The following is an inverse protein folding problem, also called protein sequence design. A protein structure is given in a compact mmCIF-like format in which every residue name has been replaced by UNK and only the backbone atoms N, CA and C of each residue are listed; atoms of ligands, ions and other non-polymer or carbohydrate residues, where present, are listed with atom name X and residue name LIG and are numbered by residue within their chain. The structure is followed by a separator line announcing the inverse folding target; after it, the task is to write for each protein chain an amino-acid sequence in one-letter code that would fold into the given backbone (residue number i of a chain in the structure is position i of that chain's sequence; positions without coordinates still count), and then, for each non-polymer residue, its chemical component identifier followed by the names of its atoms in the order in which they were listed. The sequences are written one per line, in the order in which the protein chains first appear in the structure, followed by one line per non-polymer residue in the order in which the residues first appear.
data_IF_986281579488
#
_entry.id   IF_986281579488
#
_cell.length_a   1.000
_cell.length_b   1.000
_cell.length_c   1.000
_cell.angle_alpha   90.00
_cell.angle_beta   90.00
_cell.angle_gamma   90.00
#
_symmetry.space_group_name_H-M   'P 1'
#
loop_
_entity.id
_entity.type
_entity.pdbx_description
1 polymer ?
#
# COMPACT_ATOMS: atom_id res chain seq x y z
N UNK A 1 3.58 2.92 -28.38
CA UNK A 1 4.99 3.34 -27.98
C UNK A 1 5.88 1.79 -28.33
N UNK A 2 5.07 0.41 -28.14
CA UNK A 2 6.27 -0.25 -28.09
C UNK A 2 7.03 -1.06 -29.10
N UNK A 3 5.57 -0.32 -30.44
CA UNK A 3 6.22 -0.88 -31.88
C UNK A 3 7.13 -0.58 -32.32
N UNK A 4 7.58 0.74 -32.45
CA UNK A 4 8.68 1.49 -32.54
C UNK A 4 9.84 1.52 -32.08
N UNK A 5 10.24 0.96 -30.92
CA UNK A 5 11.47 0.35 -30.39
C UNK A 5 11.89 -1.40 -30.96
N UNK A 6 10.69 -1.99 -31.28
CA UNK A 6 11.18 -3.02 -31.49
C UNK A 6 11.67 -3.11 -32.69
N UNK A 7 11.32 -2.18 -33.95
CA UNK A 7 11.67 -2.10 -35.15
C UNK A 7 13.06 -1.31 -35.38
N UNK A 8 13.39 -0.66 -34.26
CA UNK A 8 14.62 0.17 -34.35
C UNK A 8 15.68 -0.87 -33.76
N UNK A 9 15.34 -1.83 -32.70
CA UNK A 9 16.21 -3.02 -32.19
C UNK A 9 16.62 -3.83 -33.12
N UNK A 10 15.72 -3.85 -34.56
CA UNK A 10 15.75 -4.97 -35.41
C UNK A 10 16.63 -4.22 -36.50
N UNK A 11 16.51 -2.90 -37.04
CA UNK A 11 17.17 -2.39 -37.39
C UNK A 11 18.71 -2.08 -36.88
N UNK A 12 18.90 -1.77 -36.07
CA UNK A 12 20.32 -2.19 -34.83
C UNK A 12 20.76 -3.70 -35.32
N UNK A 13 20.50 -4.78 -34.75
CA UNK A 13 20.68 -5.57 -35.22
C UNK A 13 21.00 -6.41 -36.31
N UNK A 14 20.49 -6.08 -37.33
CA UNK A 14 20.72 -6.28 -38.81
C UNK A 14 21.92 -5.52 -39.27
N UNK A 15 21.90 -4.28 -38.90
CA UNK A 15 23.15 -3.59 -38.75
C UNK A 15 24.63 -4.54 -38.34
N UNK A 16 23.60 -4.74 -37.34
CA UNK A 16 24.98 -6.01 -36.20
C UNK A 16 25.62 -7.32 -37.20
N UNK A 17 24.60 -7.63 -37.90
CA UNK A 17 24.31 -8.84 -38.82
C UNK A 17 25.82 -9.03 -39.97
N UNK A 18 26.29 -7.89 -41.05
CA UNK A 18 26.95 -7.63 -41.70
C UNK A 18 28.02 -7.22 -41.62
N UNK A 19 29.41 -7.52 -41.64
CA UNK A 19 30.78 -6.86 -41.19
C UNK A 19 31.05 -5.77 -40.49
N UNK A 20 30.49 -5.39 -39.73
CA UNK A 20 30.34 -3.95 -38.81
C UNK A 20 31.96 -4.55 -38.12
N UNK A 21 33.11 -3.93 -37.94
CA UNK A 21 34.32 -4.18 -36.79
C UNK A 21 33.43 -3.18 -35.81
N UNK A 22 32.63 -3.26 -35.04
CA UNK A 22 32.43 -2.38 -33.66
C UNK A 22 33.75 -2.37 -32.80
N UNK A 23 33.90 -1.16 -32.69
CA UNK A 23 34.82 -1.11 -31.43
C UNK A 23 33.84 -1.24 -30.38
N UNK A 24 34.97 -2.00 -28.86
CA UNK A 24 35.05 -2.81 -27.75
C UNK A 24 33.71 -1.91 -27.20
N UNK A 25 34.21 -0.34 -26.57
CA UNK A 25 32.84 0.52 -26.47
C UNK A 25 31.74 0.29 -27.03
N UNK A 26 31.40 0.61 -28.31
CA UNK A 26 29.73 0.14 -28.81
C UNK A 26 29.71 -0.91 -28.12
N UNK A 27 30.08 -1.96 -28.44
CA UNK A 27 29.31 -3.60 -28.22
C UNK A 27 28.92 -3.00 -26.61
N UNK A 28 29.30 -2.73 -25.88
CA UNK A 28 29.36 -2.47 -24.18
C UNK A 28 27.85 -1.66 -24.20
N UNK A 29 27.88 -0.57 -25.02
CA UNK A 29 26.79 0.06 -25.21
C UNK A 29 25.92 -0.54 -25.26
N UNK A 30 25.90 -1.42 -26.72
CA UNK A 30 24.54 -2.40 -27.10
C UNK A 30 24.27 -3.04 -26.48
N UNK A 31 25.27 -4.03 -25.78
CA UNK A 31 25.53 -5.11 -24.72
C UNK A 31 24.41 -4.69 -23.29
N UNK A 32 24.66 -3.45 -22.93
CA UNK A 32 23.76 -2.68 -21.38
C UNK A 32 22.54 -1.98 -21.95
N UNK A 33 22.17 -1.95 -23.19
CA UNK A 33 20.92 -1.76 -23.73
C UNK A 33 19.90 -2.78 -24.01
N UNK A 34 20.46 -3.77 -24.41
CA UNK A 34 19.82 -4.97 -24.23
C UNK A 34 19.56 -5.65 -23.03
N UNK A 35 20.48 -5.41 -22.10
CA UNK A 35 20.49 -6.10 -20.81
C UNK A 35 19.23 -5.36 -19.95
N UNK A 36 19.42 -3.79 -19.95
CA UNK A 36 18.35 -3.14 -19.94
C UNK A 36 17.00 -3.19 -20.35
N UNK A 37 16.68 -3.69 -21.50
CA UNK A 37 15.90 -3.88 -22.21
C UNK A 37 15.13 -5.15 -22.04
N UNK A 38 15.64 -6.51 -21.97
CA UNK A 38 15.46 -7.98 -21.43
C UNK A 38 14.76 -7.50 -19.93
N UNK A 39 15.42 -7.22 -19.02
CA UNK A 39 15.58 -6.90 -17.67
C UNK A 39 13.79 -5.91 -17.35
N UNK A 40 13.84 -5.27 -18.10
CA UNK A 40 12.53 -4.50 -18.30
C UNK A 40 11.62 -5.43 -18.53
N UNK A 41 11.48 -5.60 -20.05
CA UNK A 41 10.59 -6.66 -20.10
C UNK A 41 10.19 -8.06 -19.98
N UNK A 42 11.20 -8.97 -19.13
CA UNK A 42 10.80 -9.77 -18.08
C UNK A 42 10.36 -9.52 -17.48
N UNK A 43 10.51 -8.43 -16.40
CA UNK A 43 9.96 -7.96 -15.10
C UNK A 43 8.87 -7.44 -15.35
N UNK A 44 8.43 -6.73 -16.72
CA UNK A 44 6.77 -5.86 -16.77
C UNK A 44 5.91 -7.10 -17.28
N UNK A 45 6.34 -8.20 -18.03
CA UNK A 45 5.59 -9.73 -18.06
C UNK A 45 5.36 -10.25 -16.91
N UNK A 46 6.19 -10.42 -15.77
CA UNK A 46 6.26 -11.18 -14.49
C UNK A 46 5.18 -10.09 -13.58
N UNK A 47 5.32 -8.62 -14.04
CA UNK A 47 4.57 -8.07 -13.13
C UNK A 47 3.07 -8.20 -13.78
N UNK A 48 2.82 -7.99 -14.89
CA UNK A 48 0.91 -7.75 -15.52
C UNK A 48 0.92 -9.12 -15.26
N UNK A 49 1.15 -10.39 -15.18
CA UNK A 49 0.48 -11.45 -15.43
C UNK A 49 0.79 -12.49 -14.23
N UNK A 50 -0.41 -12.36 -12.89
CA UNK A 50 -0.69 -13.04 -12.22
C UNK A 50 -0.37 -14.60 -12.26
N UNK A 51 0.33 -14.76 -13.03
CA UNK A 51 0.50 -16.31 -13.39
C UNK A 51 1.44 -17.06 -12.45
N UNK A 52 0.20 -18.09 -11.88
CA UNK A 52 1.15 -19.27 -10.85
C UNK A 52 2.64 -19.52 -11.17
N UNK A 53 3.22 -19.31 -10.33
CA UNK A 53 4.94 -19.19 -10.70
C UNK A 53 5.26 -20.72 -10.95
N UNK A 54 4.17 -21.68 -11.69
CA UNK A 54 4.42 -23.18 -11.92
C UNK A 54 4.95 -22.34 -13.50
N UNK A 55 4.77 -21.58 -14.47
CA UNK A 55 4.73 -21.33 -15.61
C UNK A 55 5.73 -20.39 -16.12
N UNK A 56 6.39 -20.18 -15.24
CA UNK A 56 7.94 -19.44 -15.06
C UNK A 56 9.13 -20.57 -15.33
N UNK A 57 8.86 -21.25 -15.12
CA UNK A 57 9.71 -22.43 -15.90
C UNK A 57 10.12 -22.63 -17.21
N UNK A 58 11.02 -21.56 -17.67
CA UNK A 58 11.69 -21.64 -19.06
C UNK A 58 12.32 -22.69 -19.08
N UNK A 59 11.72 -23.70 -20.14
CA UNK A 59 13.08 -25.27 -19.59
C UNK A 59 14.25 -24.95 -19.81
N UNK A 60 14.95 -25.71 -18.82
CA UNK A 60 16.61 -25.36 -18.75
C UNK A 60 17.43 -25.94 -20.26
N UNK A 61 16.32 -27.00 -21.26
CA UNK A 61 16.55 -26.94 -22.49
C UNK A 61 16.77 -25.63 -23.62
N UNK A 62 15.74 -24.79 -23.30
CA UNK A 62 15.48 -23.59 -23.92
C UNK A 62 17.00 -22.35 -23.52
N UNK A 63 16.90 -22.27 -22.29
CA UNK A 63 17.94 -21.62 -21.84
C UNK A 63 19.49 -21.73 -22.47
N UNK A 64 19.51 -23.44 -22.19
CA UNK A 64 20.94 -24.11 -23.05
C UNK A 64 21.11 -23.75 -24.22
N UNK A 65 19.96 -23.35 -25.04
CA UNK A 65 19.83 -23.46 -26.56
C UNK A 65 20.16 -21.97 -26.48
N UNK A 66 19.85 -20.51 -25.73
CA UNK A 66 20.12 -19.51 -25.69
C UNK A 66 21.87 -19.13 -25.66
N UNK A 67 22.60 -19.85 -24.35
CA UNK A 67 23.98 -19.95 -24.44
C UNK A 67 24.94 -21.40 -24.96
N UNK A 68 24.38 -22.08 -26.01
CA UNK A 68 24.84 -22.40 -26.82
C UNK A 68 25.88 -21.51 -27.93
N UNK A 69 27.33 -21.97 -27.28
CA UNK A 69 28.55 -20.79 -27.94
C UNK A 69 28.49 -21.11 -29.03
N UNK A 70 27.90 -20.09 -30.03
CA UNK A 70 28.00 -20.04 -31.18
C UNK A 70 29.75 -19.81 -31.43
N UNK A 71 30.01 -20.58 -32.04
CA UNK A 71 31.58 -20.57 -32.34
C UNK A 71 32.42 -19.32 -32.43
N UNK A 72 32.47 -18.03 -31.48
CA UNK A 72 33.51 -17.08 -31.64
C UNK A 72 34.75 -17.47 -30.76
N UNK A 73 35.56 -17.38 -31.51
CA UNK A 73 37.31 -17.62 -31.19
C UNK A 73 37.68 -17.18 -29.74
N UNK A 74 37.99 -17.81 -28.99
CA UNK A 74 39.16 -17.68 -27.97
C UNK A 74 38.95 -16.37 -26.70
N UNK A 75 38.37 -16.13 -26.18
CA UNK A 75 38.83 -15.74 -24.80
C UNK A 75 38.00 -15.40 -23.83
N UNK A 76 36.98 -15.76 -23.64
CA UNK A 76 36.02 -15.36 -22.15
C UNK A 76 35.00 -17.13 -21.64
N UNK A 77 35.17 -17.60 -22.09
CA UNK A 77 33.82 -18.86 -21.65
C UNK A 77 33.44 -18.94 -20.44
N UNK A 78 34.38 -18.76 -19.67
CA UNK A 78 33.85 -18.88 -18.35
C UNK A 78 33.08 -18.01 -17.54
N UNK A 79 33.60 -16.95 -17.72
CA UNK A 79 32.69 -15.95 -16.76
C UNK A 79 30.96 -15.81 -17.20
N UNK A 80 30.39 -15.95 -18.48
CA UNK A 80 29.37 -15.74 -18.82
C UNK A 80 28.33 -17.00 -17.70
N UNK A 81 29.06 -17.94 -17.85
CA UNK A 81 28.11 -19.28 -17.58
C UNK A 81 28.01 -19.26 -16.35
N UNK A 82 28.88 -18.29 -15.11
CA UNK A 82 28.91 -18.45 -14.39
C UNK A 82 27.68 -17.68 -13.44
N UNK A 83 27.60 -16.31 -14.35
CA UNK A 83 26.42 -15.45 -14.00
C UNK A 83 25.53 -16.06 -14.15
N UNK A 84 24.79 -16.89 -15.37
CA UNK A 84 23.27 -17.36 -15.43
C UNK A 84 23.54 -18.32 -14.38
N UNK A 85 24.13 -19.57 -14.10
CA UNK A 85 23.74 -20.61 -13.20
C UNK A 85 23.71 -19.48 -11.73
N UNK A 86 24.03 -18.32 -11.62
CA UNK A 86 23.82 -17.77 -10.21
C UNK A 86 22.12 -17.53 -10.36
N UNK A 87 22.17 -16.69 -11.47
CA UNK A 87 20.58 -16.58 -11.62
C UNK A 87 19.39 -17.34 -11.29
N UNK A 88 19.90 -18.50 -12.50
CA UNK A 88 19.01 -19.55 -12.40
C UNK A 88 18.79 -20.20 -10.64
N UNK A 89 19.67 -20.32 -10.33
CA UNK A 89 19.56 -21.01 -8.78
C UNK A 89 19.35 -19.80 -7.75
N UNK A 90 19.48 -18.52 -8.32
CA UNK A 90 18.41 -17.25 -7.51
C UNK A 90 16.83 -17.33 -8.08
N UNK A 91 16.57 -17.70 -8.84
CA UNK A 91 15.26 -18.17 -9.10
C UNK A 91 14.36 -19.41 -8.27
N UNK A 92 15.03 -20.47 -8.44
CA UNK A 92 14.86 -21.02 -8.02
C UNK A 92 14.59 -21.67 -6.43
N UNK A 93 15.83 -20.61 -5.42
CA UNK A 93 15.56 -20.19 -4.25
C UNK A 93 14.23 -19.34 -3.77
N UNK A 94 14.12 -18.52 -4.90
CA UNK A 94 12.91 -17.74 -4.51
C UNK A 94 11.62 -18.04 -4.50
N UNK A 95 11.56 -19.09 -5.02
CA UNK A 95 9.84 -19.79 -4.68
C UNK A 95 9.54 -20.07 -2.86
N UNK A 96 10.63 -20.70 -2.49
CA UNK A 96 11.26 -21.54 -1.09
C UNK A 96 11.48 -20.14 -0.59
N UNK A 97 12.01 -19.02 -0.78
CA UNK A 97 12.04 -17.69 0.20
C UNK A 97 11.16 -16.72 0.57
N UNK A 98 10.09 -17.03 0.01
CA UNK A 98 8.63 -16.14 -0.48
C UNK A 98 7.89 -16.94 0.49
N UNK A 99 7.56 -18.15 1.14
CA UNK A 99 7.06 -18.77 2.28
C UNK A 99 8.17 -18.41 3.29
N UNK A 100 9.29 -17.97 3.68
CA UNK A 100 9.94 -18.32 4.54
C UNK A 100 9.55 -17.28 6.00
N UNK A 101 9.43 -17.88 6.58
CA UNK A 101 8.63 -17.38 8.17
C UNK A 101 9.81 -16.34 9.03
N UNK A 102 9.79 -15.60 9.50
CA UNK A 102 10.37 -15.04 10.73
C UNK A 102 11.28 -15.75 11.70
N UNK A 103 12.94 -16.14 11.50
CA UNK A 103 13.30 -17.31 12.34
C UNK A 103 13.79 -18.35 11.22
N UNK A 104 13.23 -18.49 10.09
CA UNK A 104 13.81 -19.37 9.14
C UNK A 104 15.15 -18.77 8.44
N UNK A 105 16.18 -19.87 8.15
CA UNK A 105 17.60 -18.93 7.46
C UNK A 105 16.98 -18.79 5.85
N UNK A 106 16.06 -18.68 5.19
CA UNK A 106 15.77 -17.97 4.15
C UNK A 106 15.05 -16.51 4.17
N UNK A 107 14.75 -16.57 5.57
CA UNK A 107 13.64 -15.25 5.83
C UNK A 107 14.75 -13.71 5.00
N UNK A 108 16.05 -14.02 5.07
CA UNK A 108 16.73 -12.34 4.59
C UNK A 108 16.99 -12.38 3.42
N UNK A 109 16.20 -13.84 2.79
CA UNK A 109 16.42 -13.35 1.31
C UNK A 109 14.72 -13.11 1.45
N UNK A 110 13.79 -13.40 1.37
CA UNK A 110 12.46 -12.91 1.75
C UNK A 110 12.52 -11.34 2.09
N UNK A 111 13.43 -10.80 3.02
CA UNK A 111 13.43 -9.45 3.04
C UNK A 111 14.16 -8.81 2.13
N UNK A 112 15.09 -9.25 1.51
CA UNK A 112 15.76 -8.36 0.55
C UNK A 112 14.73 -8.36 -1.09
N UNK A 113 13.83 -9.57 -1.33
CA UNK A 113 12.95 -9.26 -2.14
C UNK A 113 12.22 -8.26 -1.97
N UNK A 114 11.24 -8.27 -0.57
CA UNK A 114 10.52 -7.17 0.02
C UNK A 114 11.20 -5.89 -0.15
N UNK A 115 12.25 -5.75 0.03
CA UNK A 115 12.90 -4.16 0.06
C UNK A 115 13.00 -3.75 -1.47
N UNK A 116 13.63 -4.52 -2.22
CA UNK A 116 13.82 -4.20 -3.67
C UNK A 116 11.68 -3.93 -4.36
N UNK A 117 11.15 -4.73 -3.62
CA UNK A 117 9.97 -4.30 -4.46
C UNK A 117 9.48 -3.35 -3.75
N UNK A 118 9.45 -2.88 -2.86
CA UNK A 118 9.29 -1.26 -1.83
C UNK A 118 10.26 -0.12 -2.61
N UNK A 119 11.77 -0.32 -3.19
CA UNK A 119 11.95 0.38 -4.17
C UNK A 119 11.55 0.21 -5.42
N UNK A 120 11.23 -0.40 -5.73
CA UNK A 120 10.30 -0.40 -7.35
C UNK A 120 9.13 0.33 -7.23
N UNK A 121 8.18 -0.19 -6.34
CA UNK A 121 6.76 0.62 -6.38
C UNK A 121 7.72 2.24 -5.81
N UNK A 122 7.09 3.47 -6.99
CA UNK A 122 6.79 4.85 -6.95
C UNK A 122 5.89 5.03 -6.34
N UNK A 123 4.67 4.99 -6.94
CA UNK A 123 3.67 5.06 -6.27
C UNK A 123 3.38 4.99 -4.56
N UNK A 124 2.99 6.23 -4.11
CA UNK A 124 2.68 6.15 -2.37
C UNK A 124 1.90 5.33 -1.60
N UNK A 125 0.47 5.26 -2.61
CA UNK A 125 -0.39 4.48 -2.36
C UNK A 125 0.44 3.10 -2.35
N UNK A 126 0.14 2.44 -4.06
CA UNK A 126 0.73 1.24 -4.02
C UNK A 126 2.00 1.20 -2.94
N UNK A 127 2.62 1.54 -3.05
CA UNK A 127 3.98 1.55 -1.61
C UNK A 127 3.06 0.97 -0.03
N UNK A 128 2.40 1.84 0.39
CA UNK A 128 1.48 1.68 1.29
C UNK A 128 0.58 0.52 1.47
N UNK A 129 0.14 0.15 0.28
CA UNK A 129 -0.53 -1.36 0.17
C UNK A 129 0.56 -2.58 0.16
N UNK A 130 1.45 -2.54 -0.53
CA UNK A 130 2.82 -3.33 -0.30
C UNK A 130 2.89 -3.42 0.87
N UNK A 131 3.24 -2.32 2.01
CA UNK A 131 3.82 -2.65 3.18
C UNK A 131 2.56 -3.37 4.36
N UNK A 132 1.41 -2.75 3.96
CA UNK A 132 0.17 -3.23 4.62
C UNK A 132 0.04 -5.17 4.09
N UNK A 133 0.33 -5.34 3.18
CA UNK A 133 0.23 -6.52 2.76
C UNK A 133 1.58 -7.56 3.72
N UNK A 134 3.20 -7.33 3.78
CA UNK A 134 3.58 -7.49 4.40
C UNK A 134 3.30 -7.77 5.54
N UNK A 135 3.18 -6.48 6.08
CA UNK A 135 2.86 -6.28 7.94
C UNK A 135 1.25 -7.84 8.03
N UNK A 136 0.63 -8.24 7.33
CA UNK A 136 -0.81 -8.90 6.86
C UNK A 136 0.24 -10.10 7.13
N UNK A 137 0.80 -10.78 6.05
CA UNK A 137 1.75 -11.71 6.16
C UNK A 137 2.39 -12.07 7.74
N UNK A 138 2.98 -11.33 7.67
CA UNK A 138 3.64 -11.63 9.46
C UNK A 138 2.70 -11.74 10.36
N UNK A 139 1.40 -11.06 9.79
CA UNK A 139 1.03 -11.47 11.17
C UNK A 139 0.22 -12.84 11.51
N UNK A 140 -0.04 -13.13 10.20
CA UNK A 140 -0.61 -14.63 9.96
C UNK A 140 0.54 -15.42 10.19
N UNK A 141 1.98 -15.40 10.16
CA UNK A 141 2.83 -16.39 10.38
C UNK A 141 2.88 -16.19 11.90
N UNK A 142 2.19 -15.28 13.02
CA UNK A 142 2.26 -15.15 14.47
C UNK A 142 1.45 -16.77 14.65
N UNK A 143 0.13 -17.15 14.19
CA UNK A 143 -0.99 -18.05 14.42
C UNK A 143 -0.13 -19.46 14.09
N UNK A 144 0.39 -19.32 13.11
CA UNK A 144 1.29 -20.77 12.96
C UNK A 144 2.81 -21.05 13.87
N UNK A 145 3.10 -20.10 14.13
CA UNK A 145 4.82 -20.08 15.04
C UNK A 145 4.99 -21.04 16.08
N UNK A 146 5.92 -21.60 16.05
CA UNK A 146 6.31 -22.41 17.05
C UNK A 146 6.75 -21.61 18.01
N UNK A 147 6.67 -21.95 19.45
CA UNK A 147 7.11 -21.06 20.84
C UNK A 147 8.70 -20.74 20.96
N UNK A 148 9.38 -21.66 19.85
CA UNK A 148 10.94 -21.39 19.78
C UNK A 148 11.09 -20.03 18.64
N UNK A 149 9.97 -19.87 17.96
CA UNK A 149 10.16 -18.87 16.60
C UNK A 149 9.13 -17.04 17.09
N UNK A 150 8.24 -17.65 18.14
CA UNK A 150 7.10 -16.79 18.28
C UNK A 150 7.32 -15.20 18.73
N UNK A 151 8.70 -15.00 19.60
CA UNK A 151 9.54 -14.10 19.25
C UNK A 151 9.76 -13.35 18.41
N UNK A 152 10.43 -13.87 17.03
CA UNK A 152 11.15 -13.50 16.06
C UNK A 152 9.99 -13.13 15.61
N UNK A 153 8.46 -13.38 15.34
CA UNK A 153 7.75 -13.41 13.89
C UNK A 153 6.94 -12.53 14.76
N UNK A 154 7.10 -11.85 16.21
CA UNK A 154 6.33 -11.08 17.02
C UNK A 154 6.97 -9.68 17.04
N UNK A 155 8.36 -9.54 16.84
CA UNK A 155 8.85 -8.47 16.43
C UNK A 155 9.51 -7.86 15.07
N UNK A 156 8.92 -9.01 14.41
CA UNK A 156 9.07 -8.59 13.30
C UNK A 156 7.80 -8.31 12.13
N UNK A 157 6.31 -8.66 13.23
CA UNK A 157 5.41 -8.27 12.61
C UNK A 157 5.23 -7.18 13.54
N UNK A 158 5.51 -5.90 13.90
CA UNK A 158 5.68 -4.70 14.75
C UNK A 158 6.37 -4.01 13.37
N UNK A 159 7.30 -4.08 13.44
CA UNK A 159 8.49 -3.51 12.57
C UNK A 159 7.64 -2.99 11.11
N UNK A 160 7.01 -4.56 10.35
CA UNK A 160 5.96 -4.42 9.56
C UNK A 160 5.03 -3.31 9.63
N UNK A 161 4.05 -3.18 10.85
CA UNK A 161 2.97 -2.33 10.94
C UNK A 161 3.56 -0.96 11.27
N UNK A 162 4.47 -0.81 11.81
CA UNK A 162 5.18 0.70 11.92
C UNK A 162 5.90 1.03 11.04
N UNK A 163 6.50 0.15 9.67
CA UNK A 163 6.72 0.64 8.41
C UNK A 163 5.26 0.77 7.95
N UNK A 164 4.11 -0.31 7.69
CA UNK A 164 2.91 0.37 7.35
C UNK A 164 2.30 1.70 7.52
N UNK A 165 2.40 2.00 8.95
CA UNK A 165 2.07 3.06 10.02
C UNK A 165 2.52 4.51 8.86
N UNK A 166 3.85 4.35 9.14
CA UNK A 166 4.92 5.34 8.20
C UNK A 166 4.25 5.50 6.99
N UNK A 167 4.09 4.48 6.28
CA UNK A 167 3.34 4.94 4.89
C UNK A 167 1.82 5.58 4.39
N UNK A 168 1.39 4.71 5.39
CA UNK A 168 -0.19 5.31 5.24
C UNK A 168 0.06 6.48 6.09
N UNK A 169 0.66 7.00 6.70
CA UNK A 169 0.89 8.68 7.22
C UNK A 169 1.07 9.54 6.71
N UNK A 170 2.44 8.86 5.82
CA UNK A 170 2.33 9.75 4.50
C UNK A 170 2.20 10.03 3.55
N UNK A 171 1.00 8.79 3.35
CA UNK A 171 0.27 8.95 2.07
C UNK A 171 -0.94 9.91 2.24
N UNK A 172 -1.62 10.26 3.90
CA UNK A 172 -2.36 10.84 4.31
C UNK A 172 -1.78 12.27 4.31
N UNK A 173 -0.48 12.87 4.25
CA UNK A 173 0.23 13.94 4.57
C UNK A 173 0.07 14.18 2.62
N UNK A 174 0.47 13.41 1.77
CA UNK A 174 0.27 14.14 0.48
C UNK A 174 -1.12 14.09 -0.25
N UNK A 175 -2.08 13.41 0.27
CA UNK A 175 -3.11 13.46 -0.32
C UNK A 175 -4.67 13.25 0.08
N UNK A 176 -4.85 14.79 0.64
CA UNK A 176 -5.91 14.86 2.08
C UNK A 176 -7.40 15.05 1.56
N UNK A 177 -7.71 14.29 -0.03
CA UNK A 177 -9.09 13.95 -0.22
C UNK A 177 -9.01 12.31 -0.42
N UNK A 178 -8.43 11.74 -1.07
CA UNK A 178 -8.34 10.48 -1.73
C UNK A 178 -9.17 9.46 -1.16
N UNK A 179 -10.14 8.50 -2.09
CA UNK A 179 -10.50 7.60 -1.31
C UNK A 179 -9.79 6.30 -1.26
N UNK A 180 -8.79 6.23 -1.61
CA UNK A 180 -7.54 5.48 -1.48
C UNK A 180 -6.99 5.03 0.06
N UNK A 181 -6.87 6.56 0.08
CA UNK A 181 -6.09 6.91 1.54
C UNK A 181 -7.31 6.36 2.65
N UNK A 182 -8.69 6.86 2.74
CA UNK A 182 -9.56 6.14 3.54
C UNK A 182 -9.41 4.71 3.25
N UNK A 183 -9.33 4.03 2.70
CA UNK A 183 -9.09 2.93 2.54
C UNK A 183 -8.32 1.73 2.97
N UNK A 184 -6.94 2.15 3.03
CA UNK A 184 -5.56 2.20 3.29
C UNK A 184 -6.00 2.28 4.70
N UNK A 185 -6.33 3.58 5.96
CA UNK A 185 -6.51 3.71 6.58
C UNK A 185 -7.70 2.75 7.54
N UNK A 186 -8.26 2.19 6.88
CA UNK A 186 -9.18 0.85 7.32
C UNK A 186 -8.42 -0.22 7.43
N UNK A 187 -8.19 -0.37 6.59
CA UNK A 187 -7.25 -1.78 6.34
C UNK A 187 -5.95 -1.62 7.49
N UNK A 188 -5.21 -0.35 7.74
CA UNK A 188 -4.31 -0.25 8.43
C UNK A 188 -4.87 -0.87 10.21
N UNK A 189 -5.86 -0.03 10.36
CA UNK A 189 -7.23 -0.69 11.48
C UNK A 189 -7.25 -1.68 11.38
N UNK A 190 -8.15 -2.44 10.93
CA UNK A 190 -8.10 -3.67 10.70
C UNK A 190 -6.65 -4.87 10.84
N UNK A 191 -5.53 -4.54 10.59
CA UNK A 191 -4.64 -5.23 10.77
C UNK A 191 -4.37 -5.44 12.32
N UNK A 192 -4.41 -3.79 12.95
CA UNK A 192 -3.72 -3.75 14.06
C UNK A 192 -4.62 -3.98 15.34
N UNK A 193 -6.34 -4.24 15.01
CA UNK A 193 -6.91 -4.85 15.78
C UNK A 193 -7.00 -6.28 15.75
N UNK A 194 -6.83 -7.20 14.30
CA UNK A 194 -6.26 -8.29 14.30
C UNK A 194 -5.14 -8.68 15.23
N UNK A 195 -3.81 -8.04 14.96
CA UNK A 195 -2.72 -7.78 16.00
C UNK A 195 -3.30 -7.70 17.71
N UNK A 196 -3.63 -6.94 17.84
CA UNK A 196 -4.14 -7.04 19.34
C UNK A 196 -5.14 -8.56 19.70
N UNK A 197 -5.74 -8.99 18.68
CA UNK A 197 -6.42 -9.99 19.33
C UNK A 197 -5.99 -11.27 19.36
N UNK A 198 -4.72 -11.22 18.49
CA UNK A 198 -4.00 -12.54 18.74
C UNK A 198 -2.82 -12.34 19.58
N UNK A 199 -2.23 -11.04 19.86
CA UNK A 199 -2.00 -10.96 20.86
C UNK A 199 -2.30 -11.70 22.08
N UNK A 200 -3.58 -10.90 22.41
CA UNK A 200 -4.20 -10.89 23.52
C UNK A 200 -4.49 -12.63 23.90
N UNK A 201 -4.86 -13.59 22.81
CA UNK A 201 -5.21 -14.63 22.66
C UNK A 201 -3.24 -15.31 23.58
N UNK A 202 -2.53 -15.32 22.91
CA UNK A 202 -1.01 -15.56 23.08
C UNK A 202 -1.30 -15.49 24.99
N UNK A 203 -1.16 -14.04 25.30
CA UNK A 203 -1.30 -13.56 26.66
C UNK A 203 -2.24 -14.21 27.62
N UNK A 204 -3.85 -14.49 27.17
CA UNK A 204 -4.34 -15.07 28.17
C UNK A 204 -4.49 -16.54 28.18
N UNK A 205 -3.85 -17.49 26.97
CA UNK A 205 -3.91 -18.98 26.58
C UNK A 205 -2.26 -19.00 27.53
N UNK A 206 -1.87 -18.01 28.03
CA UNK A 206 0.08 -18.35 28.31
C UNK A 206 0.85 -18.82 27.52
N UNK A 207 0.48 -18.51 26.30
CA UNK A 207 1.51 -19.21 25.52
C UNK A 207 2.50 -18.43 25.23
N UNK A 208 3.75 -19.26 25.01
CA UNK A 208 5.62 -18.58 25.36
C UNK A 208 5.92 -18.54 26.46
N UNK A 209 6.98 -17.87 26.55
CA UNK A 209 7.69 -17.56 27.97
C UNK A 209 7.22 -16.32 28.61
N UNK A 210 7.48 -16.05 29.73
CA UNK A 210 7.38 -14.99 30.65
C UNK A 210 7.25 -13.36 29.80
N UNK A 211 9.19 -13.74 29.78
CA UNK A 211 9.57 -12.51 28.54
C UNK A 211 8.77 -12.30 27.43
N UNK A 212 8.58 -13.60 27.02
CA UNK A 212 7.67 -12.79 25.53
C UNK A 212 6.31 -12.13 25.63
N UNK A 213 5.48 -12.99 26.76
CA UNK A 213 4.38 -12.26 27.38
C UNK A 213 4.63 -10.76 27.72
N UNK A 214 5.42 -10.78 28.17
CA UNK A 214 5.77 -9.05 29.03
C UNK A 214 6.01 -8.74 27.68
N UNK A 215 6.48 -8.80 26.95
CA UNK A 215 6.75 -8.03 25.20
C UNK A 215 5.67 -7.68 24.88
N UNK A 216 4.96 -9.29 24.44
CA UNK A 216 3.49 -8.92 23.80
C UNK A 216 3.02 -7.96 24.35
N UNK A 217 2.32 -7.75 25.51
CA UNK A 217 1.86 -6.52 26.65
C UNK A 217 2.25 -5.51 26.11
N UNK A 218 4.01 -5.30 26.81
CA UNK A 218 4.46 -3.91 25.84
C UNK A 218 3.89 -3.26 24.58
N UNK A 219 3.53 -4.54 24.21
CA UNK A 219 3.62 -4.28 22.37
C UNK A 219 1.92 -3.83 21.94
N UNK A 220 1.11 -4.23 22.96
CA UNK A 220 -0.15 -3.80 22.94
C UNK A 220 -0.54 -2.28 22.58
N UNK A 221 -0.04 -1.48 23.86
CA UNK A 221 0.05 -1.02 24.25
C UNK A 221 0.92 0.14 23.53
N UNK A 222 2.02 -0.20 22.58
CA UNK A 222 2.48 0.73 21.77
C UNK A 222 1.42 0.46 20.17
N UNK A 223 0.60 -0.60 20.59
CA UNK A 223 -0.38 -0.36 19.26
C UNK A 223 -1.77 0.74 19.68
N UNK A 224 -1.98 0.71 20.65
CA UNK A 224 -2.62 2.05 20.94
C UNK A 224 -2.22 3.41 20.38
N UNK A 225 -1.03 3.48 20.51
CA UNK A 225 -0.55 4.48 20.09
C UNK A 225 -0.18 4.84 18.82
N UNK A 226 -0.20 3.55 17.47
CA UNK A 226 0.12 3.44 16.77
C UNK A 226 -1.26 4.28 15.78
N UNK A 227 -2.18 3.41 16.27
CA UNK A 227 -3.36 4.19 15.38
C UNK A 227 -3.49 5.79 15.65
N UNK A 228 -4.19 6.40 14.73
CA UNK A 228 -4.29 8.19 14.72
C UNK A 228 -5.30 7.71 15.58
N UNK A 229 -4.59 8.46 17.38
CA UNK A 229 -6.27 9.18 17.91
C UNK A 229 -7.30 8.96 17.31
N UNK A 230 -8.73 8.81 17.73
CA UNK A 230 -9.76 9.04 16.24
C UNK A 230 -9.67 11.02 16.25
N UNK A 231 -9.20 11.18 17.80
CA UNK A 231 -9.19 12.80 17.79
C UNK A 231 -8.43 13.86 16.32
N UNK A 232 -7.71 13.47 15.35
CA UNK A 232 -7.51 14.12 13.80
C UNK A 232 -8.40 14.40 13.29
N UNK A 233 -9.73 13.88 13.22
CA UNK A 233 -11.09 14.90 13.01
C UNK A 233 -11.22 15.46 14.61
N UNK A 234 -11.34 16.21 14.65
CA UNK A 234 -11.73 17.49 15.32
C UNK A 234 -12.79 16.81 16.30
N UNK A 235 -13.12 17.31 17.85
CA UNK A 235 -13.93 16.71 18.86
C UNK A 235 -15.21 16.24 17.77
N UNK A 236 -15.09 15.17 17.55
CA UNK A 236 -16.44 14.54 16.82
C UNK A 236 -17.03 13.27 17.62
N UNK A 237 -18.04 14.13 18.38
CA UNK A 237 -19.04 13.67 19.06
C UNK A 237 -19.66 12.89 18.62
N UNK A 238 -19.93 11.39 18.68
CA UNK A 238 -20.75 10.19 17.96
C UNK A 238 -22.15 10.76 18.89
N UNK A 239 -22.83 11.37 18.35
CA UNK A 239 -24.40 10.81 19.03
C UNK A 239 -25.29 10.05 18.28
N UNK A 240 -25.37 9.07 19.23
CA UNK A 240 -26.57 7.44 18.88
C UNK A 240 -28.12 7.78 19.30
N UNK A 241 -29.41 7.67 18.74
CA UNK A 241 -30.08 8.11 19.09
C UNK A 241 -31.30 8.06 18.29
N UNK A 242 -32.49 8.49 18.31
CA UNK A 242 -33.91 8.43 18.09
C UNK A 242 -33.39 10.17 16.84
N UNK A 243 -33.84 9.58 15.22
CA UNK A 243 -34.15 11.05 14.56
C UNK A 243 -35.37 11.82 14.79
N UNK A 244 -35.41 12.73 15.14
CA UNK A 244 -36.76 13.66 15.57
C UNK A 244 -36.60 15.27 14.64
N UNK A 245 -37.88 15.50 15.07
CA UNK A 245 -37.64 17.47 14.43
C UNK A 245 -37.76 18.27 16.05
N UNK A 246 -37.52 19.06 15.99
CA UNK A 246 -37.39 20.37 16.89
C UNK A 246 -37.35 21.40 16.19
N UNK A 247 -38.38 22.35 16.69
CA UNK A 247 -38.80 23.68 15.44
C UNK A 247 -38.91 23.66 14.07
N UNK A 248 -38.98 22.30 13.80
CA UNK A 248 -39.42 22.35 11.80
C UNK A 248 -37.76 22.25 11.42
N UNK A 249 -37.11 21.84 12.41
CA UNK A 249 -35.60 21.44 11.65
C UNK A 249 -35.68 19.84 12.23
N UNK A 250 -35.00 18.95 11.37
CA UNK A 250 -33.77 17.55 11.66
C UNK A 250 -32.95 18.07 13.21
N UNK A 251 -33.61 16.85 14.25
CA UNK A 251 -32.90 16.73 15.28
C UNK A 251 -32.61 15.46 16.01
N UNK A 252 -31.67 15.16 16.57
CA UNK A 252 -31.35 13.63 17.29
C UNK A 252 -31.66 13.68 18.87
N UNK A 253 -32.69 13.03 19.25
CA UNK A 253 -32.93 12.40 20.88
C UNK A 253 -32.08 11.34 21.34
N UNK A 254 -31.16 11.99 21.81
CA UNK A 254 -30.00 11.17 22.58
C UNK A 254 -30.09 11.37 24.30
N UNK A 255 -30.79 10.24 24.92
CA UNK A 255 -30.45 9.72 26.19
C UNK A 255 -31.66 11.28 27.08
N UNK A 256 -32.89 11.43 26.11
CA UNK A 256 -33.75 12.49 26.78
C UNK A 256 -33.46 14.09 26.58
N UNK A 257 -31.96 14.32 25.50
CA UNK A 257 -31.87 15.75 25.00
C UNK A 257 -31.68 15.72 23.78
N UNK A 258 -32.76 16.84 23.42
CA UNK A 258 -32.95 16.35 21.86
C UNK A 258 -31.49 17.73 21.20
N UNK A 259 -31.33 17.12 20.08
CA UNK A 259 -30.09 17.83 19.66
C UNK A 259 -30.34 18.81 18.38
N UNK A 260 -30.59 19.95 17.95
CA UNK A 260 -30.66 19.90 16.66
C UNK A 260 -29.48 19.75 15.33
N UNK A 261 -29.87 19.11 14.31
CA UNK A 261 -28.91 18.94 13.45
C UNK A 261 -28.58 20.38 12.05
N UNK A 262 -27.45 20.49 12.27
CA UNK A 262 -27.43 21.63 11.67
C UNK A 262 -26.61 21.39 10.41
N UNK A 263 -26.84 22.33 9.07
CA UNK A 263 -26.09 21.97 8.26
C UNK A 263 -26.68 21.00 6.79
N UNK A 264 -27.64 19.89 7.44
CA UNK A 264 -28.31 18.66 6.85
C UNK A 264 -29.47 19.64 5.44
N UNK A 265 -28.92 19.19 4.42
CA UNK A 265 -29.58 19.09 3.45
C UNK A 265 -30.03 18.06 2.85
N UNK A 266 -30.23 17.06 2.81
CA UNK A 266 -30.78 15.85 3.00
C UNK A 266 -32.18 15.88 3.56
N UNK A 267 -33.28 15.72 2.83
CA UNK A 267 -34.93 14.60 3.40
C UNK A 267 -34.60 13.95 4.29
N UNK A 268 -34.59 14.11 6.13
CA UNK A 268 -34.59 13.09 6.78
C UNK A 268 -35.72 12.56 7.15
N UNK A 269 -36.95 13.78 6.72
CA UNK A 269 -38.34 13.34 6.76
C UNK A 269 -38.94 11.53 7.25
N UNK A 270 -38.14 10.85 5.82
CA UNK A 270 -38.36 9.48 5.69
C UNK A 270 -38.05 8.71 6.92
N UNK A 271 -36.91 9.03 7.73
CA UNK A 271 -35.94 8.64 8.62
C UNK A 271 -36.95 9.46 10.45
N UNK A 272 -37.60 10.07 10.45
CA UNK A 272 -38.16 10.67 11.57
C UNK A 272 -39.00 9.09 12.18
N UNK A 273 -38.42 9.08 13.36
CA UNK A 273 -38.99 8.26 14.48
C UNK A 273 -38.40 6.69 14.52
N UNK A 274 -37.75 6.54 13.52
CA UNK A 274 -36.33 5.71 13.62
C UNK A 274 -35.25 5.54 14.85
N UNK A 275 -35.11 4.60 15.61
CA UNK A 275 -34.85 4.06 16.89
C UNK A 275 -33.16 3.63 16.18
N UNK A 276 -31.74 4.00 16.16
CA UNK A 276 -30.48 3.36 15.84
C UNK A 276 -30.20 4.57 15.05
N UNK A 277 -30.45 6.05 14.61
CA UNK A 277 -29.63 6.85 13.68
C UNK A 277 -27.86 7.04 14.62
N UNK A 278 -27.10 6.97 14.30
CA UNK A 278 -25.91 7.69 14.29
C UNK A 278 -25.49 8.97 14.05
N UNK A 279 -24.76 9.92 14.27
CA UNK A 279 -24.98 11.04 14.00
C UNK A 279 -23.45 11.76 14.61
N UNK A 280 -22.79 11.59 13.64
CA UNK A 280 -20.79 12.35 14.04
C UNK A 280 -21.09 14.10 13.43
N UNK A 281 -20.84 14.25 14.34
CA UNK A 281 -20.47 15.97 14.11
C UNK A 281 -20.08 16.77 15.02
N UNK A 282 -19.44 18.35 15.15
CA UNK A 282 -19.29 18.88 16.37
C UNK A 282 -20.41 19.28 17.01
N UNK A 283 -20.54 19.55 18.68
CA UNK A 283 -21.68 20.27 19.02
C UNK A 283 -21.13 21.71 19.23
N UNK A 284 -22.12 22.55 18.82
CA UNK A 284 -22.12 24.15 18.63
C UNK A 284 -23.26 24.19 19.90
N UNK A 285 -23.24 25.56 20.40
CA UNK A 285 -24.20 26.29 21.24
C UNK A 285 -25.62 26.00 20.34
N UNK A 286 -25.84 26.13 19.14
CA UNK A 286 -27.37 25.85 18.86
C UNK A 286 -27.78 24.42 18.12
N UNK A 287 -26.71 23.48 18.40
CA UNK A 287 -26.85 22.29 17.66
C UNK A 287 -25.58 21.58 17.29
N UNK A 288 -26.02 20.47 16.79
CA UNK A 288 -24.74 19.63 15.89
C UNK A 288 -23.85 20.00 14.72
N UNK A 289 -23.30 20.69 14.07
CA UNK A 289 -22.58 20.74 12.76
C UNK A 289 -22.50 19.34 12.37
N UNK A 290 -23.49 18.73 11.62
CA UNK A 290 -23.75 17.43 10.62
C UNK A 290 -22.35 17.26 10.32
N UNK A 291 -21.53 16.22 10.09
CA UNK A 291 -20.50 15.73 9.23
C UNK A 291 -21.04 14.64 8.68
N UNK A 292 -21.64 13.08 9.17
CA UNK A 292 -21.99 12.24 8.78
C UNK A 292 -23.03 11.73 10.02
N UNK A 293 -24.45 11.38 8.86
CA UNK A 293 -25.12 10.45 9.64
C UNK A 293 -26.07 9.02 8.77
N UNK A 294 -25.87 7.94 10.04
CA UNK A 294 -25.68 6.62 9.53
C UNK A 294 -26.96 6.32 10.61
N UNK A 295 -27.73 5.12 10.10
CA UNK A 295 -29.61 5.07 9.92
C UNK A 295 -29.15 3.55 9.67
N UNK A 296 -29.67 2.92 10.73
CA UNK A 296 -29.07 1.47 9.98
C UNK A 296 -28.04 0.95 9.72
N UNK A 297 -27.21 1.46 10.36
CA UNK A 297 -25.68 1.51 9.36
C UNK A 297 -25.59 1.64 8.16
N UNK A 298 -26.81 1.91 7.38
CA UNK A 298 -26.63 3.03 6.25
C UNK A 298 -26.12 4.36 6.30
N UNK A 299 -25.22 4.63 5.55
CA UNK A 299 -25.21 5.81 4.71
C UNK A 299 -26.01 6.69 4.16
N UNK A 300 -26.36 8.06 4.94
CA UNK A 300 -27.47 9.05 4.47
C UNK A 300 -27.33 10.12 4.12
N UNK A 301 -26.26 10.70 4.59
CA UNK A 301 -25.29 11.87 4.29
C UNK A 301 -23.82 11.99 4.78
N UNK A 302 -23.17 12.50 4.26
CA UNK A 302 -21.77 13.03 4.47
C UNK A 302 -21.62 14.53 3.77
N UNK A 303 -21.28 15.52 4.95
CA UNK A 303 -21.01 16.72 4.99
C UNK A 303 -19.53 17.28 5.20
N UNK A 304 -18.87 17.19 4.40
CA UNK A 304 -17.62 17.84 4.66
C UNK A 304 -17.70 18.94 5.48
N UNK A 305 -16.78 19.32 6.50
CA UNK A 305 -17.03 20.59 7.42
C UNK A 305 -16.34 21.60 6.78
N UNK A 306 -16.65 22.65 6.54
CA UNK A 306 -16.00 23.80 5.53
C UNK A 306 -14.78 24.26 6.36
N UNK A 307 -13.29 23.99 5.65
CA UNK A 307 -12.52 23.52 6.38
C UNK A 307 -11.91 25.73 6.34
N UNK A 308 -12.44 26.04 6.95
CA UNK A 308 -12.24 27.58 7.30
C UNK A 308 -10.97 28.30 7.39
N UNK A 309 -9.88 27.35 7.56
CA UNK A 309 -8.48 27.44 6.83
C UNK A 309 -8.36 27.49 5.03
N UNK A 310 -9.33 26.84 4.29
CA UNK A 310 -9.36 27.30 3.02
C UNK A 310 -9.45 28.88 2.81
N UNK A 311 -8.30 29.27 2.65
CA UNK A 311 -7.87 30.98 2.47
C UNK A 311 -8.39 30.94 1.09
N UNK A 312 -9.74 32.10 0.71
CA UNK A 312 -10.47 32.61 -0.41
C UNK A 312 -9.16 32.24 -1.75
N UNK A 313 -9.57 31.33 -2.06
CA UNK A 313 -9.05 31.28 -3.47
C UNK A 313 -9.19 32.26 -4.42
N UNK A 314 -7.92 33.48 -4.21
CA UNK A 314 -7.87 34.76 -4.74
C UNK A 314 -7.97 34.41 -6.65
N UNK A 315 -8.89 34.08 -7.13
CA UNK A 315 -9.39 33.90 -8.67
C UNK A 315 -8.97 34.90 -9.20
N UNK A 316 -7.65 35.27 -9.61
CA UNK A 316 -6.92 36.17 -10.30
C UNK A 316 -7.96 36.57 -11.74
N UNK A 317 -8.46 37.59 -11.35
CA UNK A 317 -9.11 38.59 -12.85
C UNK A 317 -7.72 39.50 -12.67
N UNK A 318 -6.63 38.87 -13.45
CA UNK A 318 -5.72 39.52 -14.26
C UNK A 318 -5.07 38.77 -15.44
N UNK A 319 -6.34 38.85 -16.47
CA UNK A 319 -5.44 39.00 -18.03
C UNK A 319 -6.40 39.81 -18.67
N UNK A 320 -6.65 40.96 -18.61
CA UNK A 320 -7.13 42.17 -19.82
C UNK A 320 -6.25 43.04 -19.78
N UNK A 321 -5.09 43.11 -20.42
CA UNK A 321 -4.03 44.15 -21.28
C UNK A 321 -3.36 43.49 -22.29
N UNK A 322 -4.09 43.61 -23.40
CA UNK A 322 -3.45 43.16 -24.98
C UNK A 322 -4.41 44.50 -25.48
N UNK A 323 -4.45 45.64 -25.20
CA UNK A 323 -5.10 46.53 -25.87
C UNK A 323 -4.08 47.24 -27.59
N UNK A 324 -4.44 46.88 -28.41
CA UNK A 324 -3.65 47.73 -29.55
C UNK A 324 -3.22 48.56 -29.55
N UNK A 325 -2.12 48.90 -30.42
CA UNK A 325 -1.37 49.97 -30.37
C UNK A 325 -1.18 49.92 -32.17
N UNK A 326 -1.87 50.33 -32.87
CA UNK A 326 -1.80 50.77 -34.52
C UNK A 326 -1.69 52.56 -34.42
N UNK A 327 -0.40 52.67 -34.86
CA UNK A 327 -0.43 54.19 -35.99
C UNK A 327 1.01 54.24 -36.42
#
# INVERSE_FOLDING_TARGET
MARSQFSQLEQDLTILGKDAVLSLTQRQKIRDRLFKQIGQLDLIDAMQTKTEAVGLVMPVNKLASIFRPQKIMLGLPATVGLIATVFVATFTTGAIARDADPGQPLFVVRKAFETIELALTRDPARRAEVQLTIADERLQAISGADQTKLDAVVKESQKALESAKNAVSALQKTDTASTSSVDLVAKLKSLVDAQKTILSTIVKENIGKEDVRKSVAAIRQELDDLLPSDEAAGPNNSFSGVLTTAYGQPAINTNGTVYRLLGVDVDISAYVGLVNANVIGELGEEGIVVQKITIDSKLIGWYPSKDNNALPRVEGEQNNSLGQVSE
#
